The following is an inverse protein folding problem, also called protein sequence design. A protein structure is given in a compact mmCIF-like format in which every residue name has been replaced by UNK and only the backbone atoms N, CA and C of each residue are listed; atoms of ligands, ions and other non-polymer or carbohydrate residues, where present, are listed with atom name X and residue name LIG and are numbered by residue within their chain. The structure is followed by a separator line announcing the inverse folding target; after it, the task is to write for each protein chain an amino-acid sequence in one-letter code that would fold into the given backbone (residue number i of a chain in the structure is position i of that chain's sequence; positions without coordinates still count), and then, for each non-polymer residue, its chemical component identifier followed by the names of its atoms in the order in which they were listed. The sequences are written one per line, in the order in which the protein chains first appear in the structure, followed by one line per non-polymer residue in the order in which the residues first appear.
data_IF_000922010591
#
_entry.id   IF_000922010591
#
_cell.length_a   1.000
_cell.length_b   1.000
_cell.length_c   1.000
_cell.angle_alpha   90.00
_cell.angle_beta   90.00
_cell.angle_gamma   90.00
#
_symmetry.space_group_name_H-M   'P 1'
#
loop_
_entity.id
_entity.type
_entity.pdbx_description
1 polymer ?
#
# COMPACT_ATOMS: atom_id res chain seq x y z
N UNK A 1 -19.79 55.56 -37.24
CA UNK A 1 -18.06 55.50 -36.85
C UNK A 1 -17.67 56.30 -35.62
N UNK A 2 -16.86 55.75 -34.53
CA UNK A 2 -16.67 56.20 -33.47
C UNK A 2 -16.10 54.87 -32.99
N UNK A 3 -15.26 54.18 -33.03
CA UNK A 3 -13.52 54.77 -32.17
C UNK A 3 -14.26 54.69 -30.79
N UNK A 4 -13.22 54.37 -29.78
CA UNK A 4 -13.42 54.20 -28.45
C UNK A 4 -12.40 52.79 -28.12
N UNK A 5 -11.09 52.81 -28.30
CA UNK A 5 -10.23 51.76 -27.93
C UNK A 5 -9.93 51.72 -26.35
N UNK A 6 -9.59 50.35 -26.13
CA UNK A 6 -9.72 50.40 -24.49
C UNK A 6 -7.78 50.10 -24.31
N UNK A 7 -7.16 50.52 -23.45
CA UNK A 7 -5.79 50.48 -23.34
C UNK A 7 -5.44 48.91 -22.95
N UNK A 8 -4.01 48.58 -23.10
CA UNK A 8 -3.50 47.82 -22.67
C UNK A 8 -2.61 48.33 -21.24
N UNK A 9 -2.37 47.44 -20.33
CA UNK A 9 -1.69 46.98 -19.34
C UNK A 9 -1.39 46.38 -18.11
N UNK A 10 -0.67 45.83 -18.16
CA UNK A 10 -0.01 45.08 -16.79
C UNK A 10 -0.57 45.18 -15.29
N UNK A 11 -1.24 44.58 -14.76
CA UNK A 11 -0.69 44.05 -12.98
C UNK A 11 -0.72 42.79 -12.73
N UNK A 12 0.17 42.32 -12.82
CA UNK A 12 0.56 40.96 -12.15
C UNK A 12 0.27 41.06 -10.52
N UNK A 13 -0.73 40.81 -10.26
CA UNK A 13 -1.22 40.24 -9.07
C UNK A 13 -1.09 39.02 -8.68
N UNK A 14 0.35 37.85 -8.39
CA UNK A 14 0.60 36.82 -7.46
C UNK A 14 -0.39 36.57 -6.46
N UNK A 15 -1.31 35.74 -6.74
CA UNK A 15 -2.36 34.91 -5.66
C UNK A 15 -2.21 33.64 -5.92
N UNK A 16 -0.97 33.56 -5.27
CA UNK A 16 -0.68 31.93 -4.89
C UNK A 16 -2.13 31.05 -5.12
N UNK A 17 -2.27 30.42 -6.38
CA UNK A 17 -3.59 29.59 -6.87
C UNK A 17 -2.75 28.38 -6.19
N UNK A 18 -3.18 28.39 -5.03
CA UNK A 18 -3.21 26.92 -4.13
C UNK A 18 -3.68 25.74 -4.87
N UNK A 19 -3.16 24.96 -6.02
CA UNK A 19 -3.38 23.49 -6.50
C UNK A 19 -4.21 22.82 -5.71
N UNK A 20 -5.18 23.15 -6.01
CA UNK A 20 -6.38 22.09 -5.05
C UNK A 20 -5.74 20.35 -5.30
N UNK A 21 -4.89 19.85 -4.67
CA UNK A 21 -4.19 18.40 -5.16
C UNK A 21 -5.41 17.89 -4.72
N UNK A 22 -6.31 17.12 -5.25
CA UNK A 22 -6.88 16.51 -5.20
C UNK A 22 -5.99 14.81 -5.02
N UNK A 23 -6.19 15.02 -3.46
CA UNK A 23 -5.22 14.45 -2.79
C UNK A 23 -5.24 12.59 -2.88
N UNK A 24 -4.05 12.52 -3.84
CA UNK A 24 -3.11 11.41 -3.97
C UNK A 24 -2.38 10.60 -2.52
N UNK A 25 -3.36 9.94 -1.84
CA UNK A 25 -2.48 8.98 -0.79
C UNK A 25 -1.44 8.23 -1.13
N UNK A 26 -0.52 8.91 -1.02
CA UNK A 26 1.27 8.50 -0.93
C UNK A 26 1.29 7.08 0.01
N UNK A 27 1.89 5.69 -0.50
CA UNK A 27 2.35 5.46 -0.06
C UNK A 27 3.66 5.57 0.64
N UNK A 28 3.83 5.37 2.10
CA UNK A 28 5.37 5.10 2.84
C UNK A 28 6.38 4.33 2.19
N UNK A 29 7.24 4.70 1.97
CA UNK A 29 8.38 4.16 1.39
C UNK A 29 9.04 3.47 2.48
N UNK A 30 9.12 3.82 4.01
CA UNK A 30 9.87 3.75 5.39
C UNK A 30 8.47 3.35 6.36
N UNK A 31 9.20 2.51 7.45
CA UNK A 31 8.51 2.10 8.50
C UNK A 31 9.20 1.79 9.70
N UNK A 32 9.15 1.80 10.75
CA UNK A 32 9.67 1.68 12.08
C UNK A 32 9.66 0.22 12.71
N UNK A 33 8.69 -0.25 11.84
CA UNK A 33 7.76 -1.58 12.38
C UNK A 33 8.25 -2.75 11.46
N UNK A 34 9.26 -2.24 10.54
CA UNK A 34 9.69 -3.50 9.18
C UNK A 34 10.52 -4.36 10.37
N UNK A 35 10.94 -3.99 11.58
CA UNK A 35 11.51 -4.55 12.44
C UNK A 35 10.68 -5.92 13.47
N UNK A 36 9.71 -6.21 12.95
CA UNK A 36 8.78 -7.11 13.78
C UNK A 36 8.37 -7.99 12.60
N UNK A 37 8.73 -7.99 11.42
CA UNK A 37 8.61 -9.09 10.38
C UNK A 37 8.99 -10.36 10.94
N UNK A 38 8.25 -11.33 9.99
CA UNK A 38 8.86 -12.65 10.40
C UNK A 38 10.00 -13.17 9.81
N UNK A 39 11.48 -13.57 9.71
CA UNK A 39 12.32 -13.99 8.73
C UNK A 39 11.46 -14.99 8.15
N UNK A 40 10.42 -15.68 8.13
CA UNK A 40 10.07 -16.79 7.33
C UNK A 40 9.03 -16.11 6.09
N UNK A 41 9.13 -14.97 5.91
CA UNK A 41 7.84 -13.83 5.08
C UNK A 41 7.65 -15.38 3.95
N UNK A 42 8.43 -16.41 3.01
CA UNK A 42 8.37 -17.03 2.11
C UNK A 42 7.37 -18.15 2.33
N UNK A 43 7.27 -18.46 3.78
CA UNK A 43 5.87 -19.58 3.79
C UNK A 43 4.74 -19.03 3.75
N UNK A 44 4.30 -18.39 3.01
CA UNK A 44 2.94 -17.79 2.66
C UNK A 44 1.61 -18.52 2.08
N UNK A 45 0.47 -18.14 2.94
CA UNK A 45 -0.42 -19.42 2.73
C UNK A 45 -0.95 -18.29 1.04
N UNK A 46 -1.69 -19.54 0.89
CA UNK A 46 -1.80 -19.11 -0.48
C UNK A 46 -2.91 -17.53 -0.57
N UNK A 47 -3.35 -16.66 -1.23
CA UNK A 47 -3.79 -15.10 -1.34
C UNK A 47 -5.15 -15.72 -1.49
N UNK A 48 -5.63 -16.89 -1.76
CA UNK A 48 -7.30 -17.51 -1.75
C UNK A 48 -7.54 -17.91 -0.23
N UNK A 49 -6.69 -18.49 1.09
CA UNK A 49 -7.01 -18.41 2.21
C UNK A 49 -8.10 -17.95 3.20
N UNK A 50 -8.94 -18.60 3.86
CA UNK A 50 -10.26 -18.02 4.18
C UNK A 50 -9.52 -17.56 6.01
N UNK A 51 -10.32 -16.83 6.44
CA UNK A 51 -10.02 -16.28 8.03
C UNK A 51 -9.95 -17.16 8.56
N UNK A 52 -9.12 -17.32 9.43
CA UNK A 52 -8.76 -18.57 10.21
C UNK A 52 -9.74 -18.31 11.50
N UNK A 53 -10.66 -17.46 11.96
CA UNK A 53 -11.43 -17.26 12.68
C UNK A 53 -12.72 -17.50 12.42
N UNK A 54 -13.36 -16.45 11.29
CA UNK A 54 -15.00 -16.80 11.00
C UNK A 54 -14.94 -17.28 9.76
N UNK A 55 -13.50 -18.44 8.98
CA UNK A 55 -13.63 -18.57 7.64
C UNK A 55 -14.38 -17.86 6.25
N UNK A 56 -14.72 -16.63 6.57
CA UNK A 56 -14.95 -15.85 5.74
C UNK A 56 -14.24 -15.77 4.66
N UNK A 57 -14.46 -15.88 3.18
CA UNK A 57 -13.42 -16.28 2.13
C UNK A 57 -12.43 -15.62 0.88
N UNK A 58 -13.08 -14.18 1.22
CA UNK A 58 -12.64 -12.87 0.63
C UNK A 58 -12.12 -11.86 1.88
N UNK A 59 -11.52 -10.69 1.30
CA UNK A 59 -11.11 -9.57 2.02
C UNK A 59 -10.48 -9.78 3.08
N UNK A 60 -9.34 -10.98 2.88
CA UNK A 60 -8.52 -11.22 3.90
C UNK A 60 -7.39 -10.86 3.96
N UNK A 61 -6.66 -10.61 5.45
CA UNK A 61 -5.47 -9.95 5.11
C UNK A 61 -4.21 -11.16 5.81
N UNK A 62 -3.10 -10.85 5.32
CA UNK A 62 -2.07 -11.76 6.28
C UNK A 62 -1.11 -10.84 6.99
N UNK A 63 -0.89 -11.27 8.33
CA UNK A 63 0.08 -10.67 9.22
C UNK A 63 1.19 -10.90 8.75
N UNK A 64 2.21 -9.97 8.58
CA UNK A 64 3.41 -10.52 8.21
C UNK A 64 4.38 -10.84 9.19
N UNK A 65 3.87 -10.56 10.74
CA UNK A 65 4.75 -10.90 12.20
C UNK A 65 4.73 -12.07 12.06
N UNK A 66 3.35 -13.08 11.79
CA UNK A 66 3.02 -14.42 12.39
C UNK A 66 2.53 -15.37 11.31
N UNK A 67 1.94 -14.80 9.78
CA UNK A 67 1.60 -15.40 9.20
C UNK A 67 0.27 -15.86 9.66
N UNK A 68 -0.77 -15.11 10.26
CA UNK A 68 -2.11 -15.70 10.56
C UNK A 68 -2.75 -14.53 9.29
N UNK A 69 -4.19 -15.46 8.79
CA UNK A 69 -4.49 -14.82 7.85
C UNK A 69 -6.12 -14.57 8.50
N UNK A 70 -6.30 -13.45 8.48
CA UNK A 70 -7.56 -12.56 9.27
C UNK A 70 -8.70 -11.86 8.61
N UNK A 71 -9.68 -11.86 8.38
CA UNK A 71 -10.60 -10.96 8.04
C UNK A 71 -10.71 -9.65 8.05
N UNK A 72 -10.61 -8.69 6.86
CA UNK A 72 -10.56 -7.06 7.04
C UNK A 72 -11.55 -6.41 7.86
N UNK A 73 -11.48 -5.37 7.73
CA UNK A 73 -12.59 -3.91 8.74
C UNK A 73 -13.68 -4.35 8.23
N UNK A 74 -13.69 -4.34 6.61
CA UNK A 74 -15.42 -4.45 6.11
C UNK A 74 -16.02 -5.82 6.55
N UNK A 75 -15.84 -6.54 6.94
CA UNK A 75 -16.18 -7.94 7.46
C UNK A 75 -16.49 -8.49 8.79
N UNK A 76 -15.29 -9.27 9.91
CA UNK A 76 -15.65 -8.81 11.25
C UNK A 76 -14.28 -8.25 11.59
N UNK A 77 -13.65 -7.42 11.27
CA UNK A 77 -12.11 -6.85 11.82
C UNK A 77 -11.37 -7.85 12.62
N UNK A 78 -11.04 -9.27 12.33
CA UNK A 78 -10.48 -10.13 13.46
C UNK A 78 -8.85 -9.66 12.90
N UNK A 79 -8.52 -8.94 11.86
CA UNK A 79 -6.85 -8.56 11.28
C UNK A 79 -6.74 -7.58 11.91
N UNK A 80 -8.07 -6.38 13.03
CA UNK A 80 -7.85 -5.46 14.00
C UNK A 80 -7.69 -5.26 14.96
N UNK A 81 -8.30 -6.90 15.78
CA UNK A 81 -8.21 -7.14 16.96
C UNK A 81 -6.94 -7.79 17.05
N UNK A 82 -6.33 -9.10 15.93
CA UNK A 82 -5.26 -9.56 16.02
C UNK A 82 -4.09 -8.58 16.27
N UNK A 83 -4.27 -7.25 16.09
CA UNK A 83 -2.98 -6.21 15.87
C UNK A 83 -3.11 -5.50 17.44
N UNK A 84 -4.66 -5.60 17.95
CA UNK A 84 -4.87 -4.82 19.38
C UNK A 84 -4.08 -5.57 20.18
N UNK A 85 -4.51 -6.90 20.07
CA UNK A 85 -4.11 -7.79 20.80
C UNK A 85 -2.40 -8.42 21.09
N UNK A 86 -2.01 -8.46 20.05
CA UNK A 86 -0.01 -8.44 19.74
C UNK A 86 0.16 -7.89 19.10
N UNK A 87 0.80 -6.28 18.87
CA UNK A 87 0.76 -5.15 18.42
C UNK A 87 1.47 -5.78 17.22
N UNK A 88 0.97 -6.77 16.56
CA UNK A 88 1.58 -6.98 14.89
C UNK A 88 1.28 -6.27 13.90
N UNK A 89 2.24 -5.14 13.77
CA UNK A 89 1.51 -3.84 12.54
C UNK A 89 1.50 -3.77 11.34
N UNK A 90 2.15 -4.74 10.48
CA UNK A 90 2.02 -4.73 9.41
C UNK A 90 1.97 -6.06 8.55
N UNK A 91 0.96 -5.64 7.84
CA UNK A 91 -0.08 -6.96 7.06
C UNK A 91 -0.18 -6.76 5.34
N UNK A 92 -0.27 -7.46 4.86
CA UNK A 92 -0.55 -7.53 3.26
C UNK A 92 -2.14 -8.02 3.09
N UNK A 93 -2.93 -7.12 2.21
CA UNK A 93 -4.18 -7.77 1.59
C UNK A 93 -4.01 -8.98 0.60
N UNK A 94 -4.89 -9.38 0.73
CA UNK A 94 -4.86 -10.88 -0.44
C UNK A 94 -5.63 -10.60 -1.22
N UNK A 95 -6.79 -9.24 -1.76
CA UNK A 95 -7.70 -8.41 -2.23
C UNK A 95 -6.60 -7.45 -3.03
N UNK A 96 -5.52 -6.73 -3.16
CA UNK A 96 -4.80 -5.97 -4.25
C UNK A 96 -3.52 -6.53 -3.80
N UNK A 97 -3.24 -7.18 -2.51
CA UNK A 97 -1.42 -7.03 -2.68
C UNK A 97 -0.98 -5.27 -2.12
N UNK A 98 -2.16 -4.42 -1.79
CA UNK A 98 -1.34 -3.37 -0.94
C UNK A 98 -0.72 -4.09 0.78
N UNK A 99 -0.15 -2.99 0.91
CA UNK A 99 0.82 -3.41 2.24
C UNK A 99 -0.03 -2.25 3.54
N UNK A 100 -0.49 -2.69 4.60
CA UNK A 100 -0.98 -1.63 5.61
C UNK A 100 0.01 -2.10 6.64
N UNK A 101 0.38 -0.69 7.37
CA UNK A 101 0.53 -0.79 8.61
C UNK A 101 -0.07 -0.20 9.74
N UNK A 102 -0.98 -0.97 10.32
CA UNK A 102 -1.94 -0.49 11.76
C UNK A 102 -1.57 0.70 12.41
N UNK A 103 -0.33 0.46 13.14
CA UNK A 103 1.49 1.99 13.76
C UNK A 103 0.85 3.04 12.92
N UNK A 104 0.94 3.10 11.87
CA UNK A 104 1.65 4.03 11.44
C UNK A 104 0.42 4.80 10.50
N UNK A 105 -1.04 3.98 10.59
CA UNK A 105 -2.18 4.71 9.53
C UNK A 105 -2.01 4.46 8.38
N UNK A 106 -0.99 4.01 7.70
CA UNK A 106 -0.63 4.32 6.28
C UNK A 106 -0.22 3.03 5.43
N UNK A 107 -0.73 3.14 4.39
CA UNK A 107 -0.01 2.04 3.38
C UNK A 107 1.67 2.39 2.76
N UNK A 108 1.97 0.89 2.47
CA UNK A 108 3.44 0.67 3.18
C UNK A 108 3.70 0.50 1.38
N UNK A 109 4.36 0.89 0.73
CA UNK A 109 4.86 0.72 -0.75
C UNK A 109 6.24 -0.57 -0.72
N UNK A 110 5.61 -1.72 -0.87
CA UNK A 110 5.93 -2.78 -1.12
C UNK A 110 7.21 -3.02 -2.31
N UNK A 111 7.03 -2.52 -3.15
CA UNK A 111 8.09 -2.40 -4.32
C UNK A 111 9.16 -1.75 -3.48
N UNK A 112 9.27 -0.67 -3.21
CA UNK A 112 10.21 0.07 -3.04
C UNK A 112 10.64 0.04 -1.35
N UNK A 113 10.14 -0.85 -0.36
CA UNK A 113 10.57 -1.21 0.47
C UNK A 113 11.39 -2.66 0.89
N UNK A 114 12.71 -2.65 0.64
CA UNK A 114 13.54 -4.09 0.14
C UNK A 114 13.05 -5.36 1.04
N UNK A 115 12.36 -5.11 2.39
CA UNK A 115 12.13 -5.99 4.07
C UNK A 115 10.50 -6.79 3.19
N UNK A 116 10.03 -5.87 2.15
CA UNK A 116 8.36 -6.36 2.51
C UNK A 116 8.48 -6.80 0.67
N UNK A 117 9.58 -7.00 -0.03
CA UNK A 117 9.87 -7.31 -1.44
C UNK A 117 9.71 -8.35 -1.88
N UNK A 118 10.19 -9.50 -0.96
CA UNK A 118 10.42 -10.74 -1.30
C UNK A 118 8.51 -11.56 -1.04
N UNK A 119 8.42 -10.94 0.04
CA UNK A 119 6.55 -11.41 0.46
C UNK A 119 5.80 -10.96 -0.09
N UNK A 120 5.80 -9.81 -0.73
CA UNK A 120 4.68 -9.45 -2.48
C UNK A 120 5.33 -10.12 -3.54
N UNK A 121 6.53 -10.39 -3.94
CA UNK A 121 6.40 -10.58 -5.40
C UNK A 121 5.81 -12.40 -5.25
N UNK A 122 6.43 -13.13 -3.92
CA UNK A 122 5.39 -14.39 -3.99
C UNK A 122 3.80 -14.70 -3.99
N UNK A 123 3.54 -13.03 -3.49
CA UNK A 123 2.09 -13.21 -2.87
C UNK A 123 1.92 -12.79 -4.82
N UNK A 124 1.81 -12.20 -5.12
CA UNK A 124 2.14 -12.07 -6.42
C UNK A 124 2.04 -13.03 -7.63
N UNK A 125 3.30 -13.57 -7.67
CA UNK A 125 3.21 -14.69 -8.38
C UNK A 125 2.22 -15.94 -7.75
N UNK A 126 1.51 -16.23 -6.67
CA UNK A 126 0.53 -17.16 -6.66
C UNK A 126 -0.20 -16.93 -6.37
N UNK A 127 -1.03 -15.49 -6.78
CA UNK A 127 -2.13 -14.80 -6.88
C UNK A 127 -2.75 -14.66 -8.68
N UNK A 128 -1.23 -14.19 -9.22
CA UNK A 128 -1.65 -14.28 -10.99
C UNK A 128 -0.79 -15.01 -12.06
N UNK A 129 0.20 -16.02 -11.14
CA UNK A 129 0.82 -16.95 -12.02
C UNK A 129 2.64 -16.61 -12.91
N UNK A 130 2.46 -14.88 -12.70
CA UNK A 130 3.40 -14.11 -13.12
C UNK A 130 4.19 -13.14 -11.89
N UNK A 131 5.17 -12.70 -12.07
CA UNK A 131 6.06 -11.66 -11.36
C UNK A 131 5.33 -10.64 -12.00
N UNK A 132 5.61 -9.82 -10.83
CA UNK A 132 5.43 -8.27 -10.63
C UNK A 132 5.97 -7.32 -11.45
N UNK A 133 4.86 -6.39 -12.36
CA UNK A 133 5.82 -5.75 -13.12
C UNK A 133 6.73 -4.58 -12.40
N UNK A 134 8.01 -4.73 -13.21
CA UNK A 134 9.42 -4.06 -12.90
C UNK A 134 8.76 -2.05 -12.44
N UNK A 135 9.12 -1.66 -11.73
CA UNK A 135 9.30 -0.48 -11.71
C UNK A 135 10.27 0.21 -12.45
N UNK A 136 9.92 0.95 -12.77
CA UNK A 136 10.09 2.48 -14.20
C UNK A 136 11.69 2.99 -13.38
N UNK A 137 11.81 2.63 -12.38
CA UNK A 137 13.12 3.32 -11.63
C UNK A 137 14.09 1.98 -11.25
N UNK A 138 14.03 1.09 -11.80
CA UNK A 138 14.78 -0.16 -11.55
C UNK A 138 15.10 -0.80 -13.13
N UNK A 139 14.74 0.22 -14.04
CA UNK A 139 15.92 -0.31 -15.14
C UNK A 139 17.40 -0.15 -15.42
N UNK A 140 18.22 -1.55 -14.89
CA UNK A 140 20.01 -1.83 -14.72
C UNK A 140 20.18 -0.66 -15.99
N UNK A 141 21.15 0.35 -15.75
CA UNK A 141 21.66 0.82 -16.45
C UNK A 141 22.10 -0.13 -17.79
N UNK A 142 21.77 0.18 -18.98
CA UNK A 142 22.36 -1.06 -20.15
C UNK A 142 23.85 -0.64 -20.33
N UNK A 143 24.72 -1.28 -19.86
CA UNK A 143 25.56 -1.81 -19.85
C UNK A 143 26.37 -1.82 -21.26
#
# INVERSE_FOLDING_TARGET
MASSSCPTDEEEKDFGLSKATFGRVEARTSCDHLGSLSPDLIKNPPPHSPCNSCYYPTENWLCLSCNQVLCGRYVNKHMLHHFEDTNHSVVLSFNDLSVWCFSCDAYLDAQLIPQLRPVHQLAYILKFGEPPPLLPNHLPSAN
#
